data_IF_024304535289
#
_entry.id   IF_024304535289
#
_cell.length_a   1.000
_cell.length_b   1.000
_cell.length_c   1.000
_cell.angle_alpha   90.00
_cell.angle_beta   90.00
_cell.angle_gamma   90.00
#
_symmetry.space_group_name_H-M   'P 1'
#
loop_
_entity.id
_entity.type
_entity.pdbx_description
1 polymer ?
#
# COMPACT_ATOMS: atom_id res chain seq x y z
N UNK A 1 -11.32 -11.71 -16.32
CA UNK A 1 -11.42 -10.65 -15.50
C UNK A 1 -10.10 -10.20 -14.94
N UNK A 2 -9.33 -8.89 -15.28
CA UNK A 2 -8.32 -8.36 -15.13
C UNK A 2 -8.56 -7.88 -13.90
N UNK A 3 -7.90 -8.87 -13.18
CA UNK A 3 -7.03 -8.22 -11.60
C UNK A 3 -6.29 -6.92 -11.52
N UNK A 4 -6.48 -5.85 -11.43
CA UNK A 4 -6.02 -4.53 -11.43
C UNK A 4 -4.80 -4.47 -10.30
N UNK A 5 -3.92 -4.38 -10.78
CA UNK A 5 -2.99 -4.04 -9.09
C UNK A 5 -3.25 -2.80 -8.48
N UNK A 6 -4.05 -1.92 -9.18
CA UNK A 6 -3.93 -0.53 -8.98
C UNK A 6 -5.36 -0.31 -8.04
N UNK A 7 -6.25 -1.17 -8.37
CA UNK A 7 -7.82 -1.64 -7.83
C UNK A 7 -7.52 -2.05 -5.95
N UNK A 8 -6.94 -3.33 -6.43
CA UNK A 8 -6.24 -4.37 -5.19
C UNK A 8 -5.40 -3.01 -4.22
N UNK A 9 -4.08 -2.31 -4.48
CA UNK A 9 -3.82 -1.27 -3.54
C UNK A 9 -4.62 0.08 -3.09
N UNK A 10 -5.64 0.17 -4.12
CA UNK A 10 -6.33 1.15 -3.59
C UNK A 10 -7.34 0.19 -2.45
N UNK A 11 -7.96 -0.23 -2.66
CA UNK A 11 -8.76 -1.41 -1.71
C UNK A 11 -7.89 -1.35 -0.68
N UNK A 12 -6.81 -2.25 -0.33
CA UNK A 12 -5.66 -1.97 1.08
C UNK A 12 -5.85 -0.81 1.50
N UNK A 13 -5.20 0.62 0.88
CA UNK A 13 -5.47 2.12 0.58
C UNK A 13 -6.60 2.59 1.56
N UNK A 14 -7.74 2.10 1.48
CA UNK A 14 -9.34 2.44 1.89
C UNK A 14 -9.50 1.65 3.06
N UNK A 15 -9.16 0.09 3.41
CA UNK A 15 -9.40 -0.85 4.58
C UNK A 15 -8.14 0.04 5.67
N UNK A 16 -7.22 0.49 5.20
CA UNK A 16 -5.87 0.79 5.72
C UNK A 16 -6.34 1.89 6.83
N UNK A 17 -6.72 3.31 5.69
CA UNK A 17 -7.81 4.60 6.12
C UNK A 17 -8.87 3.76 7.41
N UNK A 18 -9.34 3.17 6.76
CA UNK A 18 -10.28 3.04 7.90
C UNK A 18 -9.85 2.28 9.55
N UNK A 19 -8.76 2.03 9.35
CA UNK A 19 -9.00 1.17 10.22
C UNK A 19 -6.87 1.44 10.69
N UNK A 20 -6.27 2.13 11.25
CA UNK A 20 -5.39 2.89 11.43
C UNK A 20 -4.65 2.06 12.39
N UNK A 21 -5.02 1.27 13.30
CA UNK A 21 -4.82 0.59 14.39
C UNK A 21 -4.16 -0.47 14.21
N UNK A 22 -4.47 -1.50 12.57
CA UNK A 22 -4.62 -2.39 12.36
C UNK A 22 -3.62 -2.28 11.14
N UNK A 23 -2.40 -1.75 11.06
CA UNK A 23 -1.60 -0.99 10.38
C UNK A 23 -0.91 -2.63 9.85
N UNK A 24 -1.51 -2.99 8.84
CA UNK A 24 -0.79 -4.21 7.71
C UNK A 24 0.09 -3.54 7.29
N UNK A 25 1.03 -4.55 7.98
CA UNK A 25 2.67 -4.54 7.52
C UNK A 25 3.02 -4.05 5.94
N UNK A 26 3.53 -3.00 5.80
CA UNK A 26 3.07 -2.55 4.14
C UNK A 26 4.29 -3.16 3.48
N UNK A 27 5.19 -4.48 3.90
CA UNK A 27 5.81 -5.51 3.55
C UNK A 27 5.31 -6.65 3.08
N UNK A 28 4.28 -6.84 4.24
CA UNK A 28 3.70 -8.22 4.12
C UNK A 28 2.05 -8.03 2.87
N UNK A 29 1.65 -6.87 2.70
CA UNK A 29 0.75 -6.46 1.94
C UNK A 29 1.11 -6.86 0.20
N UNK A 30 2.36 -6.08 0.18
CA UNK A 30 3.42 -6.15 -0.77
C UNK A 30 3.73 -7.35 -1.66
N UNK A 31 4.06 -8.23 -0.37
CA UNK A 31 4.58 -9.78 -0.34
C UNK A 31 3.41 -10.32 -1.14
N UNK A 32 2.04 -9.96 -0.94
CA UNK A 32 1.16 -10.48 -0.63
C UNK A 32 0.19 -10.68 -2.02
N UNK A 33 0.39 -8.99 -2.69
CA UNK A 33 0.31 -8.63 -3.92
C UNK A 33 1.18 -9.05 -5.13
N UNK A 34 2.45 -9.54 -4.75
CA UNK A 34 3.32 -9.93 -5.26
C UNK A 34 3.14 -11.01 -5.30
N UNK A 35 2.66 -11.81 -5.11
CA UNK A 35 2.42 -12.97 -4.87
C UNK A 35 0.89 -13.16 -5.89
N UNK A 36 0.18 -12.62 -6.41
CA UNK A 36 -0.98 -12.09 -7.19
C UNK A 36 -0.33 -11.38 -8.91
N UNK A 37 0.83 -10.38 -8.48
CA UNK A 37 1.41 -9.89 -9.69
C UNK A 37 2.69 -10.00 -10.00
N UNK A 38 3.13 -11.33 -9.99
CA UNK A 38 4.80 -11.66 -9.86
C UNK A 38 5.62 -10.54 -10.53
N UNK A 39 4.57 -10.03 -12.31
CA UNK A 39 5.06 -9.40 -13.02
C UNK A 39 5.73 -8.01 -12.61
N UNK A 40 5.40 -7.72 -11.36
CA UNK A 40 5.53 -6.53 -10.54
C UNK A 40 6.21 -6.60 -9.36
N UNK A 41 7.53 -5.57 -9.62
CA UNK A 41 8.25 -6.34 -8.00
C UNK A 41 7.62 -5.21 -7.35
N UNK A 42 8.33 -6.20 -5.63
CA UNK A 42 7.83 -5.82 -4.23
C UNK A 42 7.99 -4.52 -4.12
N UNK A 43 8.90 -3.93 -4.37
CA UNK A 43 9.20 -2.11 -4.42
C UNK A 43 8.26 -1.54 -4.97
N UNK A 44 8.20 -1.76 -6.28
CA UNK A 44 7.21 -1.30 -6.84
C UNK A 44 5.65 -1.25 -6.10
N UNK A 45 5.49 -2.20 -5.58
CA UNK A 45 3.93 -2.55 -4.92
C UNK A 45 4.07 -1.60 -3.74
N UNK A 46 5.11 -1.37 -2.84
CA UNK A 46 5.48 -0.81 -1.95
C UNK A 46 5.03 0.44 -2.13
N UNK A 47 5.61 1.13 -3.38
CA UNK A 47 5.75 2.35 -3.89
C UNK A 47 4.01 3.19 -4.10
N UNK A 48 3.58 2.62 -4.92
CA UNK A 48 2.13 2.69 -5.29
C UNK A 48 1.45 2.35 -3.96
N UNK A 49 1.39 1.42 -2.89
CA UNK A 49 0.71 1.76 -1.24
C UNK A 49 1.06 2.95 -1.23
N UNK A 50 2.65 3.55 -1.09
CA UNK A 50 2.69 4.63 0.04
C UNK A 50 2.04 5.97 -1.42
N UNK A 51 2.01 5.65 -2.29
CA UNK A 51 1.51 6.64 -3.01
C UNK A 51 -0.15 6.75 -2.56
N UNK A 52 -0.80 5.87 -2.52
CA UNK A 52 -2.27 5.41 -2.51
C UNK A 52 -2.35 5.84 -0.91
N UNK A 53 -1.38 5.13 -0.18
CA UNK A 53 -1.39 6.00 1.32
C UNK A 53 -1.74 7.35 1.51
N UNK A 54 -0.40 7.99 0.96
CA UNK A 54 -0.02 9.93 1.42
C UNK A 54 -1.03 10.10 0.63
N UNK A 55 -2.15 9.88 -0.20
CA UNK A 55 -3.04 10.36 -0.85
C UNK A 55 -4.41 10.89 -0.23
N UNK A 56 -4.30 9.91 0.78
CA UNK A 56 -4.97 9.55 2.41
C UNK A 56 -4.94 9.82 3.31
N UNK A 57 -3.82 10.70 3.73
CA UNK A 57 -3.32 11.03 4.64
C UNK A 57 -2.61 10.13 5.57
N UNK A 58 -2.30 9.10 4.95
CA UNK A 58 -1.75 8.16 6.15
C UNK A 58 -0.67 8.10 5.90
N UNK A 59 0.82 8.67 6.78
CA UNK A 59 1.37 8.74 7.27
C UNK A 59 2.25 7.87 7.68
N UNK A 60 2.59 6.25 6.80
CA UNK A 60 3.22 5.61 7.20
C UNK A 60 4.91 5.24 7.98
N UNK A 61 5.27 6.01 9.38
CA UNK A 61 6.85 5.89 9.33
C UNK A 61 7.45 6.99 9.07
N UNK A 62 7.15 7.62 7.87
CA UNK A 62 7.92 9.18 7.59
C UNK A 62 6.99 9.93 8.56
N UNK A 63 7.78 10.03 9.77
CA UNK A 63 7.93 11.23 10.66
C UNK A 63 7.95 12.37 9.18
N UNK A 64 6.62 13.68 9.32
CA UNK A 64 7.38 14.75 8.82
C UNK A 64 8.04 15.13 9.54
N UNK A 65 9.80 15.02 8.93
CA UNK A 65 11.09 15.61 9.56
C UNK A 65 10.21 17.14 9.24
N UNK A 66 10.31 18.27 10.33
CA UNK A 66 10.40 19.55 9.37
C UNK A 66 11.59 20.17 9.78
N UNK A 67 11.84 20.16 8.50
CA UNK A 67 13.30 20.93 8.11
C UNK A 67 13.00 22.80 7.94
#
# INVERSE_FOLDING_TARGET
MTRDLMAEVNDQADRAAKNPNNMLDRMKLAKVLHGEFPETPIMEIVDKLNVAWRKRGMAFGISPRPW
#
